data_IF_078215845698
#
_entry.id   IF_078215845698
#
_cell.length_a   1.000
_cell.length_b   1.000
_cell.length_c   1.000
_cell.angle_alpha   90.00
_cell.angle_beta   90.00
_cell.angle_gamma   90.00
#
_symmetry.space_group_name_H-M   'P 1'
#
loop_
_entity.id
_entity.type
_entity.pdbx_description
1 polymer ?
#
# COMPACT_ATOMS: atom_id res chain seq x y z
N UNK A 1 65.72 74.07 -27.85
CA UNK A 1 64.31 73.56 -28.04
C UNK A 1 65.00 71.83 -28.17
N UNK A 2 66.34 71.34 -28.39
CA UNK A 2 66.71 70.12 -28.74
C UNK A 2 67.50 69.21 -28.28
N UNK A 3 66.85 69.09 -26.76
CA UNK A 3 66.85 68.37 -25.26
C UNK A 3 66.41 67.79 -25.00
N UNK A 4 65.12 68.24 -25.35
CA UNK A 4 63.94 67.28 -24.97
C UNK A 4 63.45 66.16 -25.72
N UNK A 5 63.63 66.42 -27.07
CA UNK A 5 63.30 65.42 -27.85
C UNK A 5 64.59 63.93 -28.09
N UNK A 6 65.57 63.92 -27.35
CA UNK A 6 66.64 62.82 -27.40
C UNK A 6 66.41 61.94 -26.16
N UNK A 7 65.29 62.16 -25.09
CA UNK A 7 65.05 61.40 -23.70
C UNK A 7 63.16 60.87 -23.97
N UNK A 8 62.41 61.81 -24.77
CA UNK A 8 61.03 61.58 -25.03
C UNK A 8 60.92 60.36 -26.01
N UNK A 9 61.78 60.36 -27.16
CA UNK A 9 61.68 58.64 -28.06
C UNK A 9 61.70 57.38 -27.41
N UNK A 10 63.05 57.38 -26.16
CA UNK A 10 63.32 56.08 -26.03
C UNK A 10 62.07 55.82 -24.95
N UNK A 11 61.88 56.63 -24.14
CA UNK A 11 60.19 56.71 -23.63
C UNK A 11 58.98 56.22 -24.19
N UNK A 12 58.77 56.44 -25.64
CA UNK A 12 57.57 55.94 -25.48
C UNK A 12 57.82 54.78 -26.39
N UNK A 13 58.96 54.50 -26.69
CA UNK A 13 59.30 52.79 -27.17
C UNK A 13 59.10 52.20 -26.46
N UNK A 14 59.37 52.73 -24.62
CA UNK A 14 59.43 51.28 -23.64
C UNK A 14 58.24 51.83 -23.20
N UNK A 15 57.41 52.28 -23.01
CA UNK A 15 56.01 52.63 -22.79
C UNK A 15 55.10 51.21 -23.56
N UNK A 16 55.37 51.58 -25.35
CA UNK A 16 54.69 50.69 -26.22
C UNK A 16 54.89 49.71 -25.92
N UNK A 17 56.38 49.19 -25.58
CA UNK A 17 56.87 47.59 -25.22
C UNK A 17 55.90 46.90 -24.26
N UNK A 18 56.29 48.18 -23.30
CA UNK A 18 55.23 47.62 -21.78
C UNK A 18 53.78 47.23 -22.12
N UNK A 19 53.27 48.31 -22.84
CA UNK A 19 51.82 48.01 -23.15
C UNK A 19 51.80 46.69 -24.05
N UNK A 20 52.39 46.54 -25.32
CA UNK A 20 52.13 45.11 -25.89
C UNK A 20 52.87 43.67 -25.51
N UNK A 21 53.73 43.78 -24.03
CA UNK A 21 53.75 42.62 -23.12
C UNK A 21 52.59 42.83 -22.21
N UNK A 22 51.94 43.80 -21.85
CA UNK A 22 50.89 43.75 -20.73
C UNK A 22 49.79 43.01 -21.62
N UNK A 23 49.08 44.01 -23.24
CA UNK A 23 48.65 43.18 -23.89
C UNK A 23 48.48 41.99 -23.93
N UNK A 24 49.23 41.50 -24.16
CA UNK A 24 49.90 39.71 -24.61
C UNK A 24 49.71 38.75 -23.25
N UNK A 25 50.07 39.48 -21.66
CA UNK A 25 49.91 38.85 -20.98
C UNK A 25 48.39 38.95 -20.23
N UNK A 26 47.68 40.33 -21.03
CA UNK A 26 45.94 39.96 -20.79
C UNK A 26 45.57 39.60 -21.10
N UNK A 27 45.34 38.96 -22.71
CA UNK A 27 45.12 38.67 -23.23
C UNK A 27 45.66 36.60 -23.17
N UNK A 28 46.75 36.60 -22.50
CA UNK A 28 46.98 35.07 -22.20
C UNK A 28 45.57 34.64 -21.43
N UNK A 29 44.97 33.60 -22.43
CA UNK A 29 43.41 33.41 -21.88
C UNK A 29 43.64 32.17 -20.61
N UNK A 30 43.67 32.10 -19.94
CA UNK A 30 42.93 31.27 -18.40
C UNK A 30 43.05 29.81 -19.21
N UNK A 31 44.12 28.81 -19.14
CA UNK A 31 44.43 27.72 -19.95
C UNK A 31 43.12 26.56 -18.71
N UNK A 32 41.97 26.14 -19.92
CA UNK A 32 40.94 25.59 -19.38
C UNK A 32 41.63 24.08 -19.70
N UNK A 33 41.50 23.31 -18.51
CA UNK A 33 41.81 21.79 -18.00
C UNK A 33 40.58 21.60 -18.55
N UNK A 34 40.65 20.48 -20.10
CA UNK A 34 39.05 19.60 -19.83
C UNK A 34 39.29 18.55 -18.85
N UNK A 35 38.34 18.19 -17.82
CA UNK A 35 37.91 16.63 -17.19
C UNK A 35 37.31 16.23 -18.22
N UNK A 36 37.91 14.68 -18.06
CA UNK A 36 37.62 13.68 -19.50
C UNK A 36 37.34 12.35 -18.30
N UNK A 37 36.41 11.78 -18.90
CA UNK A 37 36.28 10.28 -17.94
C UNK A 37 36.55 9.23 -19.88
N UNK A 38 36.84 8.40 -19.82
CA UNK A 38 37.12 7.30 -20.81
C UNK A 38 36.05 6.55 -21.08
N UNK A 39 35.43 5.87 -22.24
CA UNK A 39 34.09 5.41 -22.33
C UNK A 39 34.80 3.80 -21.90
N UNK A 40 33.69 3.18 -21.30
CA UNK A 40 34.48 1.60 -20.77
C UNK A 40 33.05 0.82 -21.29
N UNK A 41 33.56 -0.61 -21.62
CA UNK A 41 32.44 -1.39 -22.02
C UNK A 41 32.14 -2.08 -20.48
N UNK A 42 30.92 -2.18 -20.42
CA UNK A 42 30.99 -2.84 -19.35
C UNK A 42 29.29 -3.37 -19.22
N UNK A 43 28.71 -4.20 -18.45
CA UNK A 43 26.94 -4.27 -18.03
C UNK A 43 26.15 -3.33 -17.15
N UNK A 44 25.35 -2.74 -18.06
CA UNK A 44 24.18 -1.63 -17.78
C UNK A 44 23.03 -2.80 -17.07
N UNK A 45 22.82 -2.19 -15.63
CA UNK A 45 21.13 -2.26 -15.24
C UNK A 45 20.42 -1.25 -14.81
N UNK A 46 19.21 -1.23 -15.46
CA UNK A 46 18.37 -0.17 -14.87
C UNK A 46 17.42 -0.53 -13.44
N UNK A 47 17.33 0.55 -12.94
CA UNK A 47 16.35 -0.08 -11.89
C UNK A 47 15.72 0.81 -11.45
N UNK A 48 14.44 0.43 -10.75
CA UNK A 48 13.67 1.58 -10.86
C UNK A 48 14.04 1.01 -8.65
N UNK A 49 13.80 2.27 -7.88
CA UNK A 49 13.75 2.20 -6.50
C UNK A 49 12.36 2.25 -5.56
N UNK A 50 12.48 1.16 -5.20
CA UNK A 50 10.92 1.63 -3.97
C UNK A 50 10.57 1.11 -2.46
N UNK A 51 9.95 1.61 -2.03
CA UNK A 51 9.58 0.98 -0.51
C UNK A 51 9.01 0.12 -0.48
N UNK A 52 8.73 -0.55 0.49
CA UNK A 52 7.36 -1.90 1.14
C UNK A 52 7.36 -1.84 2.10
N UNK A 53 6.73 -2.69 2.55
CA UNK A 53 6.02 -3.62 3.63
C UNK A 53 5.93 -4.88 3.40
N UNK A 54 6.47 -5.97 4.34
CA UNK A 54 6.78 -7.46 4.19
C UNK A 54 5.05 -7.46 5.04
N UNK A 55 4.12 -8.37 4.00
CA UNK A 55 2.78 -8.95 4.10
C UNK A 55 2.70 -9.86 4.14
N UNK A 56 2.03 -10.54 4.91
CA UNK A 56 1.08 -12.26 4.13
C UNK A 56 0.65 -12.29 3.59
N UNK A 57 0.63 -13.62 2.64
CA UNK A 57 -0.18 -13.31 1.51
C UNK A 57 -1.69 -13.27 1.96
N UNK A 58 -2.20 -13.98 2.87
CA UNK A 58 -3.59 -14.07 3.50
C UNK A 58 -3.90 -13.93 4.23
N UNK A 59 -4.83 -12.96 4.85
CA UNK A 59 -4.85 -12.50 6.31
C UNK A 59 -6.32 -12.18 6.61
N UNK A 60 -6.46 -13.06 7.84
CA UNK A 60 -8.01 -13.44 8.07
C UNK A 60 -8.26 -12.05 9.36
N UNK A 61 -9.17 -11.28 9.20
CA UNK A 61 -9.56 -10.75 10.61
C UNK A 61 -10.41 -11.49 11.41
N UNK A 62 -10.26 -11.90 12.65
CA UNK A 62 -10.97 -12.84 13.16
C UNK A 62 -12.07 -11.45 14.50
N UNK A 63 -13.57 -11.09 14.52
CA UNK A 63 -14.16 -10.17 15.40
C UNK A 63 -15.13 -10.55 16.03
N UNK A 64 -16.05 -9.84 16.83
CA UNK A 64 -16.76 -10.83 17.97
C UNK A 64 -17.76 -10.19 17.59
N UNK A 65 -19.02 -11.18 17.16
CA UNK A 65 -20.41 -10.88 16.85
C UNK A 65 -21.37 -10.61 17.72
N UNK A 66 -20.62 -10.87 19.27
CA UNK A 66 -21.51 -10.65 20.23
C UNK A 66 -20.87 -9.45 21.14
N UNK A 67 -21.76 -8.79 21.73
CA UNK A 67 -20.92 -7.78 23.05
C UNK A 67 -20.73 -8.67 24.38
N UNK A 68 -19.58 -8.33 25.02
CA UNK A 68 -19.82 -9.36 26.12
C UNK A 68 -17.91 -8.56 26.59
N UNK A 69 -17.70 -9.62 27.83
CA UNK A 69 -16.58 -9.38 28.23
C UNK A 69 -15.65 -10.59 27.48
N UNK A 70 -14.59 -10.54 27.76
CA UNK A 70 -13.41 -11.69 27.29
C UNK A 70 -12.95 -12.28 28.47
N UNK A 71 -14.00 -13.74 28.77
CA UNK A 71 -13.61 -14.56 29.95
C UNK A 71 -12.08 -15.30 30.04
N UNK A 72 -11.78 -15.37 28.83
CA UNK A 72 -10.64 -16.86 28.80
C UNK A 72 -10.40 -16.50 26.83
N UNK A 73 -8.79 -16.90 27.17
CA UNK A 73 -8.13 -17.22 25.88
C UNK A 73 -8.65 -18.66 25.69
N UNK A 74 -8.46 -19.38 24.20
CA UNK A 74 -8.73 -20.50 23.83
C UNK A 74 -6.91 -20.81 23.99
N UNK A 75 -7.07 -22.32 23.65
CA UNK A 75 -6.06 -23.36 23.44
C UNK A 75 -5.56 -22.83 22.04
N UNK A 76 -3.96 -22.95 21.79
CA UNK A 76 -3.15 -23.18 20.72
C UNK A 76 -2.94 -24.98 20.17
N UNK A 77 -2.45 -25.24 18.76
CA UNK A 77 -2.32 -26.69 18.75
C UNK A 77 -1.31 -27.27 19.85
N UNK A 78 -0.18 -26.34 20.61
CA UNK A 78 0.67 -27.12 21.31
C UNK A 78 -0.15 -26.95 22.46
N UNK A 79 -1.27 -26.90 22.92
CA UNK A 79 -1.88 -26.87 24.58
C UNK A 79 -2.01 -25.44 25.22
N UNK A 80 -1.31 -24.72 24.53
CA UNK A 80 -0.95 -23.04 25.53
C UNK A 80 -1.97 -22.30 25.08
N UNK A 81 -2.11 -21.50 26.14
CA UNK A 81 -3.04 -20.33 25.79
C UNK A 81 -2.53 -19.41 24.77
N UNK A 82 -3.96 -19.44 23.69
CA UNK A 82 -3.54 -18.03 22.58
C UNK A 82 -3.10 -17.01 22.72
N UNK A 83 -2.35 -16.47 22.30
CA UNK A 83 -1.47 -15.89 22.60
C UNK A 83 -0.39 -14.88 20.85
N UNK A 84 -0.06 -13.77 20.90
CA UNK A 84 0.75 -13.61 19.73
C UNK A 84 1.87 -14.81 19.14
N UNK A 85 1.38 -15.21 17.86
CA UNK A 85 2.69 -16.27 17.40
C UNK A 85 2.42 -17.79 17.46
N UNK A 86 0.93 -18.05 18.07
CA UNK A 86 0.12 -18.90 18.38
C UNK A 86 -0.37 -19.51 17.22
N UNK A 87 0.27 -21.14 16.95
CA UNK A 87 -0.76 -21.53 15.99
C UNK A 87 -1.77 -22.51 16.36
N UNK A 88 -3.01 -21.86 14.92
CA UNK A 88 -4.67 -22.17 15.67
C UNK A 88 -4.54 -22.72 14.21
N UNK A 89 -6.03 -24.01 14.41
CA UNK A 89 -6.64 -24.68 13.49
C UNK A 89 -7.96 -24.23 13.10
N UNK A 90 -8.85 -24.16 11.94
CA UNK A 90 -10.05 -23.69 12.02
C UNK A 90 -10.87 -24.51 12.86
N UNK A 91 -11.53 -23.98 13.01
CA UNK A 91 -12.89 -24.32 13.79
C UNK A 91 -12.10 -23.90 15.67
N UNK A 92 -10.94 -24.22 15.88
CA UNK A 92 -10.31 -23.62 16.68
C UNK A 92 -10.56 -22.71 17.83
N UNK A 93 -10.85 -22.54 19.21
CA UNK A 93 -10.96 -21.67 20.52
C UNK A 93 -10.17 -20.74 20.13
N UNK A 94 -10.63 -19.75 19.92
CA UNK A 94 -9.65 -18.39 20.69
C UNK A 94 -9.67 -17.63 21.18
N UNK A 95 -10.97 -17.24 21.51
CA UNK A 95 -11.50 -16.67 22.69
C UNK A 95 -12.69 -17.49 23.80
N UNK A 96 -13.42 -16.77 24.65
CA UNK A 96 -14.57 -17.21 25.17
C UNK A 96 -14.29 -15.72 25.79
N UNK A 97 -15.60 -15.24 25.47
CA UNK A 97 -16.79 -14.15 25.35
C UNK A 97 -17.44 -14.59 27.14
N UNK A 98 -18.09 -14.04 28.00
CA UNK A 98 -18.70 -14.39 28.97
C UNK A 98 -20.17 -14.23 28.40
N UNK A 99 -21.12 -15.83 28.43
CA UNK A 99 -22.37 -16.48 28.17
C UNK A 99 -23.03 -16.54 28.93
N UNK A 100 -23.14 -15.96 30.50
CA UNK A 100 -24.27 -16.36 31.25
C UNK A 100 -25.68 -15.45 31.06
N UNK A 101 -25.45 -13.94 30.30
CA UNK A 101 -26.54 -13.77 29.93
C UNK A 101 -27.09 -14.35 28.59
N UNK A 102 -26.32 -14.95 28.01
CA UNK A 102 -26.64 -15.55 26.43
C UNK A 102 -26.91 -16.84 26.71
N UNK A 103 -26.94 -17.34 28.14
CA UNK A 103 -27.40 -18.66 28.31
C UNK A 103 -28.71 -18.73 29.39
N UNK A 104 -28.81 -17.92 29.89
CA UNK A 104 -30.26 -17.22 30.89
C UNK A 104 -31.21 -17.00 29.68
N UNK A 105 -30.73 -16.27 28.53
CA UNK A 105 -31.60 -16.02 27.50
C UNK A 105 -32.19 -16.97 26.69
N UNK A 106 -31.70 -18.07 26.47
CA UNK A 106 -31.97 -19.45 25.88
C UNK A 106 -32.61 -19.91 26.54
N UNK A 107 -32.50 -20.28 28.34
CA UNK A 107 -33.34 -20.80 29.39
C UNK A 107 -34.68 -20.33 28.77
N UNK A 108 -35.08 -18.75 29.36
CA UNK A 108 -36.18 -18.07 28.90
C UNK A 108 -36.57 -18.54 27.62
N UNK A 109 -36.18 -19.00 26.35
CA UNK A 109 -36.89 -19.32 24.95
C UNK A 109 -36.90 -20.57 25.25
N UNK A 110 -36.53 -21.31 25.91
CA UNK A 110 -36.93 -22.90 26.15
C UNK A 110 -38.07 -23.13 26.72
N UNK A 111 -38.32 -21.90 27.73
CA UNK A 111 -39.73 -22.01 28.76
C UNK A 111 -40.50 -21.31 27.38
N UNK A 112 -40.15 -20.75 27.10
CA UNK A 112 -41.43 -19.75 25.72
C UNK A 112 -41.70 -21.00 24.75
N UNK A 113 -41.23 -21.58 24.55
CA UNK A 113 -41.31 -22.84 23.32
C UNK A 113 -42.39 -23.79 23.96
N UNK A 114 -41.80 -24.38 25.20
CA UNK A 114 -42.69 -25.51 26.33
C UNK A 114 -44.23 -24.64 26.44
N UNK A 115 -44.44 -23.11 26.87
CA UNK A 115 -45.42 -22.67 27.11
C UNK A 115 -46.45 -22.40 25.47
N UNK A 116 -45.81 -22.25 24.49
CA UNK A 116 -46.44 -22.47 23.31
C UNK A 116 -46.87 -23.82 22.77
N UNK A 117 -45.56 -24.84 22.76
CA UNK A 117 -46.22 -26.28 22.66
C UNK A 117 -47.17 -26.89 23.78
N UNK A 118 -47.51 -26.03 25.17
CA UNK A 118 -48.75 -26.38 25.64
C UNK A 118 -50.15 -25.83 25.15
N UNK A 119 -49.78 -24.76 24.69
CA UNK A 119 -51.04 -24.33 23.81
C UNK A 119 -51.64 -24.25 22.80
N UNK A 120 -50.71 -24.73 22.08
CA UNK A 120 -50.91 -26.07 20.82
C UNK A 120 -51.92 -27.18 21.03
N UNK A 121 -50.75 -27.85 22.08
CA UNK A 121 -51.82 -29.37 22.57
C UNK A 121 -53.12 -29.01 23.35
N UNK A 122 -53.55 -27.81 23.95
CA UNK A 122 -55.11 -27.72 24.06
C UNK A 122 -55.73 -27.13 23.23
N UNK A 123 -54.92 -26.76 22.34
CA UNK A 123 -56.07 -25.95 21.01
C UNK A 123 -56.43 -27.58 19.91
N UNK A 124 -54.79 -28.34 19.82
CA UNK A 124 -55.62 -29.74 19.66
C UNK A 124 -56.38 -30.60 20.30
N UNK A 125 -56.76 -30.36 21.66
CA UNK A 125 -57.55 -30.61 22.52
C UNK A 125 -59.31 -30.92 22.52
N UNK A 126 -58.91 -29.65 22.18
CA UNK A 126 -60.52 -28.97 21.90
C UNK A 126 -61.10 -29.60 20.71
N UNK A 127 -60.11 -29.68 19.58
CA UNK A 127 -60.76 -30.05 18.30
C UNK A 127 -62.20 -31.30 18.24
N UNK A 128 -61.39 -32.27 18.84
CA UNK A 128 -62.07 -33.87 19.08
C UNK A 128 -63.64 -32.94 19.27
N UNK A 129 -63.46 -32.42 20.37
CA UNK A 129 -64.70 -31.81 21.03
C UNK A 129 -65.71 -31.18 20.82
N UNK A 130 -65.34 -30.19 19.58
CA UNK A 130 -66.24 -29.26 18.59
C UNK A 130 -66.38 -30.28 17.77
N UNK A 131 -65.82 -31.46 16.89
CA UNK A 131 -65.62 -32.71 16.26
C UNK A 131 -67.46 -33.06 16.31
N UNK A 132 -66.80 -33.72 17.85
CA UNK A 132 -68.17 -34.54 18.71
C UNK A 132 -69.51 -33.43 18.33
N UNK A 133 -69.64 -32.15 19.22
CA UNK A 133 -70.73 -31.56 18.53
C UNK A 133 -71.44 -31.18 17.44
N UNK A 134 -70.31 -31.44 16.67
CA UNK A 134 -70.62 -30.92 15.06
C UNK A 134 -71.57 -32.77 14.71
N UNK A 135 -70.47 -33.64 15.03
CA UNK A 135 -71.64 -34.78 14.38
C UNK A 135 -72.82 -35.10 15.65
N UNK A 136 -73.32 -34.69 16.42
CA UNK A 136 -74.33 -34.50 17.33
C UNK A 136 -75.54 -33.22 16.39
N UNK A 137 -74.86 -32.51 16.41
CA UNK A 137 -75.58 -31.68 15.65
C UNK A 137 -76.41 -31.80 14.10
N UNK A 138 -75.08 -32.32 13.17
CA UNK A 138 -75.43 -33.55 12.21
C UNK A 138 -76.40 -34.20 12.09
N UNK A 139 -76.35 -35.08 12.79
CA UNK A 139 -77.34 -36.57 13.02
C UNK A 139 -79.05 -35.53 13.58
N UNK A 140 -78.64 -34.71 14.14
CA UNK A 140 -79.75 -33.70 14.61
C UNK A 140 -81.10 -33.44 13.73
N UNK A 141 -80.00 -32.74 12.68
CA UNK A 141 -80.51 -32.04 11.39
C UNK A 141 -80.48 -32.97 9.97
N UNK A 142 -79.86 -34.26 10.27
CA UNK A 142 -80.13 -35.38 9.11
C UNK A 142 -81.81 -35.66 9.30
N UNK A 143 -81.85 -35.55 10.91
CA UNK A 143 -82.90 -36.59 11.39
C UNK A 143 -84.19 -35.51 10.95
N UNK A 144 -83.96 -34.26 11.00
CA UNK A 144 -85.26 -33.08 10.63
C UNK A 144 -85.58 -32.99 9.28
N UNK A 145 -84.43 -33.12 8.89
CA UNK A 145 -84.53 -33.31 7.18
C UNK A 145 -85.32 -34.42 6.17
N UNK A 146 -85.19 -35.23 7.17
CA UNK A 146 -86.49 -36.47 6.85
C UNK A 146 -87.59 -36.38 7.20
N UNK A 147 -87.66 -36.08 8.31
CA UNK A 147 -89.21 -35.55 8.32
C UNK A 147 -89.73 -34.12 8.01
N UNK A 148 -89.41 -32.87 7.31
CA UNK A 148 -89.20 -31.79 6.61
C UNK A 148 -90.01 -31.30 7.99
N UNK A 149 -90.60 -29.66 7.68
CA UNK A 149 -91.60 -29.19 8.32
C UNK A 149 -92.55 -29.22 7.78
N UNK A 150 -93.72 -29.23 8.86
CA UNK A 150 -95.09 -29.27 8.59
C UNK A 150 -95.99 -30.37 10.25
N UNK A 151 -96.95 -30.98 10.11
CA UNK A 151 -97.68 -30.99 11.19
C UNK A 151 -96.69 -31.86 12.12
N UNK A 152 -95.89 -32.64 11.72
CA UNK A 152 -94.58 -33.48 12.35
C UNK A 152 -93.91 -32.93 13.03
N UNK A 153 -93.14 -31.85 12.41
CA UNK A 153 -92.25 -30.79 13.31
C UNK A 153 -92.30 -29.76 12.52
N UNK A 154 -92.59 -28.94 13.59
CA UNK A 154 -93.20 -27.16 13.99
C UNK A 154 -91.78 -26.39 13.08
N UNK A 155 -92.06 -25.98 11.97
CA UNK A 155 -90.84 -24.58 11.14
C UNK A 155 -89.95 -24.60 12.03
N UNK A 156 -90.63 -23.72 13.44
CA UNK A 156 -89.55 -23.31 14.02
C UNK A 156 -88.20 -23.79 14.46
N UNK A 157 -89.03 -25.54 15.03
CA UNK A 157 -88.20 -26.43 15.48
C UNK A 157 -87.02 -27.28 14.01
N UNK A 158 -87.27 -27.07 12.93
CA UNK A 158 -86.61 -27.47 11.87
C UNK A 158 -85.56 -26.26 11.90
N UNK A 159 -85.75 -24.79 11.31
CA UNK A 159 -84.53 -23.42 11.43
C UNK A 159 -84.43 -23.70 12.66
N UNK A 160 -84.15 -24.16 14.22
CA UNK A 160 -83.59 -24.21 14.98
C UNK A 160 -82.21 -25.46 14.46
N UNK A 161 -82.90 -26.65 14.17
CA UNK A 161 -82.32 -27.87 13.88
C UNK A 161 -80.73 -27.45 12.41
N UNK A 162 -81.03 -26.10 12.13
CA UNK A 162 -80.20 -26.14 10.70
C UNK A 162 -79.34 -25.11 11.42
N UNK A 163 -80.12 -24.27 12.43
CA UNK A 163 -79.39 -22.99 12.76
C UNK A 163 -78.18 -23.83 14.07
N UNK A 164 -78.57 -24.83 14.83
CA UNK A 164 -77.26 -25.52 15.45
C UNK A 164 -76.40 -26.18 14.97
N UNK A 165 -76.80 -27.32 13.32
CA UNK A 165 -76.05 -27.95 12.49
C UNK A 165 -74.80 -26.19 12.21
N UNK A 166 -75.26 -25.24 11.76
CA UNK A 166 -74.40 -24.32 10.98
C UNK A 166 -73.67 -23.24 11.93
N UNK A 167 -74.09 -22.97 13.44
CA UNK A 167 -73.61 -23.19 14.49
C UNK A 167 -72.09 -23.96 14.94
N UNK A 168 -72.88 -25.20 15.02
CA UNK A 168 -71.55 -26.13 15.45
C UNK A 168 -70.43 -26.86 14.43
N UNK A 169 -70.96 -26.41 13.19
CA UNK A 169 -69.53 -26.44 12.15
C UNK A 169 -68.62 -24.79 11.73
N UNK A 170 -69.32 -23.76 12.21
CA UNK A 170 -68.83 -22.80 12.59
C UNK A 170 -67.75 -22.61 13.65
N UNK A 171 -68.17 -23.53 14.42
CA UNK A 171 -67.50 -23.98 15.82
C UNK A 171 -65.92 -24.53 15.76
N UNK A 172 -66.53 -25.79 14.94
CA UNK A 172 -65.29 -26.34 14.43
C UNK A 172 -64.29 -25.57 13.82
N UNK A 173 -64.86 -24.77 12.57
CA UNK A 173 -63.80 -24.02 11.92
C UNK A 173 -63.06 -23.22 12.62
N UNK A 174 -64.04 -22.75 13.62
CA UNK A 174 -62.81 -21.86 14.86
C UNK A 174 -61.83 -22.35 15.75
N UNK A 175 -62.29 -23.58 15.89
CA UNK A 175 -61.37 -24.07 16.67
C UNK A 175 -60.21 -25.16 15.92
N UNK A 176 -59.86 -25.24 14.38
CA UNK A 176 -58.91 -25.80 13.57
C UNK A 176 -58.31 -24.52 13.25
N UNK A 177 -58.79 -23.29 13.35
CA UNK A 177 -58.10 -22.25 13.36
C UNK A 177 -57.28 -21.56 14.23
N UNK A 178 -58.00 -22.06 15.12
CA UNK A 178 -56.94 -21.53 16.79
C UNK A 178 -56.00 -23.00 16.76
N UNK A 179 -55.84 -23.44 16.25
CA UNK A 179 -54.49 -24.95 16.00
C UNK A 179 -53.32 -24.51 14.89
N UNK A 180 -54.06 -23.93 14.37
CA UNK A 180 -53.06 -23.23 13.09
C UNK A 180 -52.56 -22.18 13.71
N UNK A 181 -52.97 -21.28 14.37
CA UNK A 181 -52.50 -19.79 15.37
C UNK A 181 -51.50 -20.54 16.38
N UNK A 182 -52.00 -21.03 17.09
CA UNK A 182 -50.93 -21.96 17.95
C UNK A 182 -49.85 -22.57 17.54
N UNK A 183 -49.88 -23.13 16.08
CA UNK A 183 -48.93 -24.17 15.83
C UNK A 183 -47.70 -22.52 15.09
N UNK A 184 -48.69 -21.61 14.68
CA UNK A 184 -47.31 -20.42 14.36
C UNK A 184 -46.92 -20.12 15.45
N UNK A 185 -47.75 -20.26 16.77
CA UNK A 185 -46.54 -19.63 17.69
C UNK A 185 -45.65 -20.60 18.00
N UNK A 186 -45.99 -21.68 17.99
CA UNK A 186 -44.67 -22.79 18.72
C UNK A 186 -43.62 -22.60 17.71
N UNK A 187 -43.64 -22.50 16.05
CA UNK A 187 -42.79 -21.92 15.14
C UNK A 187 -41.97 -20.62 15.67
N UNK A 188 -42.76 -19.49 15.66
CA UNK A 188 -42.13 -18.29 16.34
C UNK A 188 -41.34 -18.26 17.63
N UNK A 189 -41.78 -18.79 18.43
CA UNK A 189 -41.03 -19.34 19.88
C UNK A 189 -39.83 -20.24 19.42
N UNK A 190 -39.86 -20.83 18.70
CA UNK A 190 -38.41 -22.12 17.92
C UNK A 190 -37.70 -20.78 16.95
N UNK A 191 -37.66 -20.16 16.02
CA UNK A 191 -36.92 -19.74 16.07
C UNK A 191 -36.41 -18.06 16.23
N UNK A 192 -37.36 -17.66 17.47
CA UNK A 192 -36.49 -17.04 18.57
C UNK A 192 -35.60 -17.58 19.48
N UNK A 193 -35.94 -18.64 20.17
CA UNK A 193 -34.84 -20.06 20.63
C UNK A 193 -33.56 -20.21 19.67
N UNK A 194 -33.89 -20.71 18.22
CA UNK A 194 -32.41 -20.54 17.97
C UNK A 194 -31.69 -19.41 17.73
N UNK A 195 -32.02 -18.15 16.99
CA UNK A 195 -31.67 -17.51 17.24
C UNK A 195 -30.62 -17.02 18.32
N UNK A 196 -31.36 -17.31 19.30
CA UNK A 196 -30.14 -16.73 21.11
C UNK A 196 -29.57 -17.81 20.83
N UNK A 197 -29.63 -19.49 20.91
CA UNK A 197 -28.47 -20.47 20.68
C UNK A 197 -27.77 -19.94 19.44
N UNK A 198 -27.80 -19.16 18.29
CA UNK A 198 -26.85 -18.88 17.54
C UNK A 198 -26.04 -17.42 18.26
N UNK A 199 -26.80 -17.03 18.99
CA UNK A 199 -25.65 -15.96 19.99
C UNK A 199 -24.91 -16.31 20.76
N UNK A 200 -25.32 -17.31 21.50
CA UNK A 200 -24.67 -18.02 22.49
C UNK A 200 -23.13 -18.78 21.63
N UNK A 201 -23.59 -19.13 20.38
CA UNK A 201 -22.48 -19.87 20.28
C UNK A 201 -21.80 -18.63 19.60
N UNK A 202 -22.05 -18.04 19.41
CA UNK A 202 -21.13 -16.46 18.79
C UNK A 202 -20.18 -16.05 20.45
N UNK A 203 -20.56 -16.51 21.59
CA UNK A 203 -19.96 -16.37 22.35
C UNK A 203 -18.41 -16.93 22.74
N UNK A 204 -18.32 -17.93 21.74
CA UNK A 204 -17.43 -18.91 21.53
C UNK A 204 -16.57 -18.52 20.07
N UNK A 205 -15.54 -17.89 20.50
CA UNK A 205 -14.72 -17.54 19.02
C UNK A 205 -13.83 -18.15 18.60
N UNK A 206 -14.13 -18.27 17.01
CA UNK A 206 -13.88 -19.41 16.33
C UNK A 206 -12.70 -18.83 15.65
N UNK A 207 -10.95 -19.60 15.41
CA UNK A 207 -10.67 -19.05 13.68
C UNK A 207 -11.63 -19.64 12.93
N UNK A 208 -11.81 -19.08 11.73
CA UNK A 208 -12.31 -19.38 10.26
C UNK A 208 -10.87 -20.10 9.60
N UNK A 209 -9.55 -19.98 10.12
CA UNK A 209 -8.92 -20.86 9.01
C UNK A 209 -7.66 -21.48 9.74
N UNK A 210 -6.97 -22.25 8.93
CA UNK A 210 -5.83 -22.35 10.00
C UNK A 210 -4.81 -21.52 9.41
N UNK A 211 -3.70 -21.24 10.55
CA UNK A 211 -2.75 -20.16 10.17
C UNK A 211 -1.82 -20.05 11.70
N UNK A 212 -0.92 -19.05 12.15
CA UNK A 212 -0.94 -17.82 13.26
C UNK A 212 -1.28 -16.68 13.47
N UNK A 213 -1.75 -16.82 14.78
CA UNK A 213 -2.06 -15.89 15.19
C UNK A 213 -0.66 -14.00 14.72
N UNK A 214 -0.50 -13.17 13.95
CA UNK A 214 0.18 -12.39 13.97
C UNK A 214 -0.16 -11.05 15.19
N UNK A 215 -1.90 -11.13 15.64
CA UNK A 215 -1.87 -9.70 16.32
C UNK A 215 -3.18 -10.40 16.63
N UNK A 216 -3.43 -9.69 18.47
CA UNK A 216 -3.97 -9.96 19.30
C UNK A 216 -4.19 -8.77 20.06
N UNK A 217 -5.71 -8.09 19.63
CA UNK A 217 -6.19 -6.44 19.90
C UNK A 217 -7.04 -6.89 21.14
N UNK A 218 -7.26 -8.10 21.56
CA UNK A 218 -8.01 -7.84 22.73
C UNK A 218 -7.00 -8.43 24.49
N UNK A 219 -7.77 -8.36 25.23
CA UNK A 219 -7.06 -8.32 26.53
C UNK A 219 -7.97 -9.38 27.46
N UNK A 220 -7.80 -10.33 28.27
CA UNK A 220 -8.96 -10.30 29.29
C UNK A 220 -9.06 -9.50 30.10
N UNK A 221 -10.62 -9.69 30.18
CA UNK A 221 -11.17 -8.75 31.48
C UNK A 221 -11.77 -7.63 30.70
N UNK A 222 -11.52 -7.81 29.24
CA UNK A 222 -11.24 -6.47 28.14
C UNK A 222 -13.02 -6.81 27.94
N UNK A 223 -14.42 -5.60 28.03
CA UNK A 223 -15.07 -5.75 27.31
C UNK A 223 -14.94 -5.47 25.53
N UNK A 224 -16.41 -5.91 25.28
CA UNK A 224 -16.11 -5.93 23.58
C UNK A 224 -17.39 -5.26 22.92
N UNK A 225 -17.45 -4.99 22.08
CA UNK A 225 -18.90 -3.95 21.70
C UNK A 225 -19.32 -4.69 20.30
N UNK A 226 -20.26 -5.59 19.72
CA UNK A 226 -20.19 -6.23 18.49
C UNK A 226 -21.16 -4.26 17.96
N UNK A 227 -20.30 -3.94 17.20
CA UNK A 227 -20.79 -2.56 16.11
C UNK A 227 -20.62 -3.09 14.73
N UNK A 228 -21.05 -2.42 14.01
CA UNK A 228 -21.50 -1.87 12.05
C UNK A 228 -19.75 -2.35 11.57
N UNK A 229 -18.94 -1.76 12.60
CA UNK A 229 -17.85 -1.35 12.01
C UNK A 229 -16.99 -2.70 13.45
N UNK A 230 -16.84 -4.54 12.90
CA UNK A 230 -16.26 -5.59 13.79
C UNK A 230 -15.37 -5.03 14.26
N UNK A 231 -15.28 -5.03 15.44
CA UNK A 231 -14.14 -5.13 16.60
C UNK A 231 -13.01 -5.84 16.25
N UNK A 232 -12.22 -6.17 15.58
CA UNK A 232 -11.13 -6.94 15.21
C UNK A 232 -10.39 -7.24 16.63
N UNK A 233 -10.26 -8.35 16.83
CA UNK A 233 -10.20 -9.40 17.83
C UNK A 233 -8.58 -10.01 18.19
N UNK A 234 -8.65 -10.41 16.40
CA UNK A 234 -7.20 -11.49 16.19
C UNK A 234 -7.17 -11.36 14.68
N UNK A 235 -5.70 -10.69 14.56
CA UNK A 235 -5.17 -11.22 12.92
C UNK A 235 -4.72 -12.31 12.92
N UNK A 236 -4.99 -13.20 11.98
CA UNK A 236 -4.45 -14.72 11.85
C UNK A 236 -4.20 -14.47 10.51
N UNK A 237 -2.82 -14.60 10.35
CA UNK A 237 -2.10 -15.16 9.05
C UNK A 237 -2.24 -16.46 8.16
N UNK A 238 -2.35 -17.13 7.46
CA UNK A 238 -2.53 -18.45 7.05
C UNK A 238 -1.59 -19.37 6.60
N UNK A 239 -0.26 -18.25 6.60
CA UNK A 239 0.87 -19.07 5.79
C UNK A 239 1.71 -17.85 6.17
N UNK A 240 2.87 -18.60 6.54
CA UNK A 240 3.89 -17.29 6.91
C UNK A 240 5.26 -17.95 5.98
N UNK A 241 4.90 -18.79 5.07
CA UNK A 241 5.93 -19.25 4.25
C UNK A 241 5.86 -18.58 3.01
N UNK A 242 4.85 -18.47 2.60
CA UNK A 242 3.96 -17.52 1.54
C UNK A 242 4.42 -15.78 1.63
N UNK A 243 4.94 -14.73 1.31
CA UNK A 243 4.81 -13.87 1.96
C UNK A 243 4.26 -13.01 0.50
N UNK A 244 4.42 -11.67 0.73
CA UNK A 244 4.42 -10.49 -0.51
C UNK A 244 4.53 -9.29 0.18
N UNK A 245 5.65 -8.51 -0.49
CA UNK A 245 6.37 -7.21 -0.41
C UNK A 245 5.43 -6.34 -1.04
N UNK A 246 4.40 -5.70 -0.18
CA UNK A 246 3.60 -4.26 -1.13
C UNK A 246 4.66 -3.42 -1.07
N UNK A 247 5.09 -3.01 -2.74
CA UNK A 247 5.63 -1.68 -2.62
C UNK A 247 5.67 -0.59 -3.52
N UNK A 248 5.86 0.71 -2.82
CA UNK A 248 5.01 1.80 -2.65
C UNK A 248 5.82 2.22 -4.01
N UNK A 249 5.26 2.46 -5.47
CA UNK A 249 6.11 3.39 -6.64
C UNK A 249 5.53 4.28 -7.17
N UNK A 250 5.98 5.76 -7.69
CA UNK A 250 5.82 6.34 -8.10
C UNK A 250 4.90 6.34 -9.78
N UNK A 251 3.71 7.34 -9.67
CA UNK A 251 3.17 7.21 -10.86
C UNK A 251 4.23 7.21 -12.12
N UNK A 252 5.06 7.75 -12.00
CA UNK A 252 5.67 8.36 -13.27
C UNK A 252 6.99 7.04 -13.47
N UNK A 253 6.98 6.52 -12.46
CA UNK A 253 7.92 4.99 -12.75
C UNK A 253 7.24 4.15 -13.08
N UNK A 254 5.98 3.53 -12.94
CA UNK A 254 4.60 2.76 -12.59
C UNK A 254 4.61 1.61 -14.33
N UNK A 255 4.88 2.83 -14.91
CA UNK A 255 4.30 2.31 -16.63
C UNK A 255 5.63 1.49 -16.92
N UNK A 256 6.58 1.38 -16.34
CA UNK A 256 8.16 0.55 -17.24
C UNK A 256 8.01 -0.77 -16.26
N UNK A 257 7.29 -0.74 -14.77
CA UNK A 257 6.98 -2.49 -14.06
C UNK A 257 5.99 -3.20 -15.21
N UNK A 258 6.18 -4.32 -15.02
CA UNK A 258 5.22 -5.65 -15.26
C UNK A 258 5.30 -6.30 -14.73
N UNK A 259 4.36 -7.39 -14.73
CA UNK A 259 3.99 -8.97 -14.10
C UNK A 259 5.13 -9.80 -14.15
N UNK A 260 5.74 -10.58 -13.56
CA UNK A 260 6.96 -11.64 -13.82
C UNK A 260 8.31 -11.02 -13.87
N UNK A 261 8.18 -9.83 -13.80
CA UNK A 261 9.70 -9.17 -13.84
C UNK A 261 10.24 -9.39 -11.99
N UNK A 262 11.63 -9.31 -12.50
CA UNK A 262 12.73 -9.72 -10.86
C UNK A 262 12.91 -8.29 -10.42
N UNK A 263 13.19 -8.75 -9.39
CA UNK A 263 12.65 -7.63 -7.95
C UNK A 263 14.14 -8.15 -6.67
N UNK A 264 14.47 -7.04 -6.78
CA UNK A 264 15.70 -6.99 -5.47
C UNK A 264 15.38 -6.52 -4.29
N UNK A 265 15.60 -6.91 -3.50
CA UNK A 265 15.18 -6.45 -2.14
C UNK A 265 16.00 -6.51 -0.76
N UNK A 266 16.24 -5.44 0.10
CA UNK A 266 16.35 -5.54 1.10
C UNK A 266 15.80 -5.43 2.49
N UNK A 267 16.31 -5.85 3.37
CA UNK A 267 15.02 -5.39 4.60
C UNK A 267 16.41 -5.02 5.52
N UNK A 268 15.73 -3.75 6.24
CA UNK A 268 16.67 -3.09 7.46
C UNK A 268 17.19 -3.95 8.41
N UNK A 269 16.57 -4.95 9.01
CA UNK A 269 16.82 -6.27 9.88
C UNK A 269 17.73 -7.19 9.63
N UNK A 270 18.36 -6.82 8.69
CA UNK A 270 18.97 -8.27 8.16
C UNK A 270 20.45 -7.63 7.70
N UNK A 271 20.06 -6.44 6.94
CA UNK A 271 21.92 -5.93 7.20
C UNK A 271 21.59 -5.49 5.02
N UNK A 272 23.10 -6.48 4.95
CA UNK A 272 23.23 -6.40 3.53
C UNK A 272 22.56 -7.82 2.74
N UNK A 273 21.49 -8.32 3.69
CA UNK A 273 21.10 -9.79 3.05
C UNK A 273 20.20 -9.18 1.74
N UNK A 274 20.44 -9.79 0.93
CA UNK A 274 19.46 -9.81 -0.46
C UNK A 274 18.49 -10.84 -0.43
N UNK A 275 17.31 -10.62 -1.11
CA UNK A 275 16.26 -11.13 -1.17
C UNK A 275 15.46 -11.07 -2.59
N UNK A 276 15.36 -12.06 -3.03
CA UNK A 276 14.75 -11.80 -4.43
C UNK A 276 13.13 -12.32 -4.66
N UNK A 277 12.52 -11.69 -5.58
CA UNK A 277 11.31 -12.14 -5.87
C UNK A 277 10.81 -11.31 -7.13
N UNK A 278 9.71 -11.81 -7.14
CA UNK A 278 8.65 -11.47 -8.46
C UNK A 278 7.42 -10.47 -8.62
N UNK A 279 7.76 -9.63 -9.03
CA UNK A 279 6.77 -9.27 -9.51
C UNK A 279 5.38 -10.09 -9.70
N UNK A 280 4.20 -9.80 -8.83
CA UNK A 280 2.95 -10.35 -8.93
C UNK A 280 1.96 -9.59 -9.89
N UNK A 281 1.61 -8.32 -9.50
CA UNK A 281 0.47 -7.68 -9.97
C UNK A 281 1.05 -6.56 -9.59
N UNK A 282 0.34 -5.42 -10.01
CA UNK A 282 0.07 -4.18 -9.73
C UNK A 282 -1.18 -3.49 -8.84
N UNK A 283 -1.40 -3.42 -8.31
CA UNK A 283 -2.67 -2.76 -7.68
C UNK A 283 -3.36 -1.55 -8.48
N UNK A 284 -4.44 -1.56 -9.11
CA UNK A 284 -5.06 -0.29 -10.02
C UNK A 284 -5.76 0.70 -9.22
N UNK A 285 -5.70 0.35 -7.86
CA UNK A 285 -5.88 1.60 -6.61
C UNK A 285 -4.60 2.51 -5.79
N UNK A 286 -4.33 3.47 -6.75
CA UNK A 286 -3.36 4.72 -6.10
C UNK A 286 -3.63 5.32 -4.75
N UNK A 287 -2.52 4.99 -4.27
CA UNK A 287 -2.50 6.23 -3.16
C UNK A 287 -1.95 7.61 -3.50
N UNK A 288 -2.99 8.56 -2.65
CA UNK A 288 -2.34 10.00 -3.03
C UNK A 288 -2.00 10.57 -1.81
N UNK A 289 -0.85 10.63 -1.71
CA UNK A 289 -0.06 11.10 -0.06
C UNK A 289 0.53 12.66 -0.62
N UNK A 290 -0.01 13.60 0.29
CA UNK A 290 1.15 14.91 0.07
C UNK A 290 1.48 15.14 -1.09
N UNK A 291 0.29 15.14 -2.57
CA UNK A 291 0.16 15.27 -3.62
C UNK A 291 1.23 14.48 -4.64
N UNK A 292 1.63 13.34 -3.69
CA UNK A 292 2.11 12.27 -4.71
C UNK A 292 1.43 11.16 -4.79
N UNK A 293 1.38 10.49 -6.08
CA UNK A 293 0.39 9.88 -6.37
C UNK A 293 2.14 8.36 -6.43
N UNK A 294 0.97 7.19 -5.58
CA UNK A 294 2.04 5.96 -5.42
C UNK A 294 0.87 4.89 -5.77
N UNK A 295 1.45 3.94 -6.71
CA UNK A 295 0.50 2.54 -6.96
C UNK A 295 1.55 1.18 -6.22
N UNK A 296 0.19 0.72 -5.35
CA UNK A 296 1.15 -0.66 -4.97
C UNK A 296 1.37 -1.80 -5.35
N UNK A 297 2.90 -2.48 -5.61
CA UNK A 297 3.08 -2.95 -6.54
C UNK A 297 3.36 -4.71 -5.80
N UNK A 298 2.62 -5.65 -5.66
CA UNK A 298 2.82 -6.96 -5.12
C UNK A 298 3.73 -7.89 -5.64
N UNK A 299 4.74 -8.32 -4.81
CA UNK A 299 6.58 -8.65 -5.19
C UNK A 299 6.16 -10.22 -4.29
N UNK A 300 6.18 -11.30 -4.66
CA UNK A 300 6.07 -12.26 -3.77
C UNK A 300 6.96 -12.64 -3.82
N UNK A 301 7.62 -13.62 -2.66
CA UNK A 301 9.12 -13.83 -2.53
C UNK A 301 8.72 -15.39 -1.44
N UNK A 302 9.80 -16.48 -1.57
CA UNK A 302 9.01 -17.63 -0.77
C UNK A 302 10.35 -17.48 0.59
N UNK A 303 9.09 -17.38 1.74
CA UNK A 303 9.79 -17.09 2.97
C UNK A 303 10.08 -19.18 3.79
N UNK A 304 9.98 -19.49 2.88
CA UNK A 304 9.72 -21.19 3.72
C UNK A 304 11.04 -21.59 4.73
N UNK A 305 12.02 -20.44 5.01
CA UNK A 305 13.19 -19.95 5.99
C UNK A 305 12.51 -19.84 7.12
N UNK A 306 11.68 -19.11 7.28
CA UNK A 306 10.92 -18.05 8.01
C UNK A 306 11.69 -16.82 8.60
N UNK A 307 13.13 -16.14 7.98
CA UNK A 307 13.27 -15.21 8.03
C UNK A 307 12.55 -14.20 8.15
N UNK A 308 11.88 -14.09 7.40
CA UNK A 308 10.96 -12.65 7.31
C UNK A 308 9.52 -12.20 7.87
N UNK A 309 9.62 -11.74 8.88
CA UNK A 309 8.32 -11.24 9.54
C UNK A 309 7.31 -10.20 9.11
N UNK A 310 6.22 -10.27 9.46
CA UNK A 310 5.51 -9.72 8.76
C UNK A 310 5.23 -8.14 9.18
N UNK A 311 5.54 -7.16 8.54
CA UNK A 311 5.61 -5.69 8.84
C UNK A 311 7.00 -5.00 9.05
N UNK A 312 7.63 -6.06 8.50
CA UNK A 312 9.07 -5.34 8.16
C UNK A 312 9.59 -4.83 7.14
N UNK A 313 9.91 -3.37 7.13
CA UNK A 313 10.15 -2.28 6.12
C UNK A 313 11.14 -3.19 4.87
N UNK A 314 11.09 -3.08 3.80
CA UNK A 314 11.99 -3.02 2.98
C UNK A 314 11.98 -2.39 2.02
N UNK A 315 13.58 -2.11 1.45
CA UNK A 315 14.20 -1.36 0.21
C UNK A 315 14.15 -2.13 -0.88
N UNK A 316 13.11 -2.23 -2.29
CA UNK A 316 13.02 -2.48 -3.46
C UNK A 316 13.71 -2.16 -4.67
N UNK A 317 14.19 -2.87 -5.41
CA UNK A 317 14.77 -2.68 -6.91
C UNK A 317 14.43 -3.75 -7.95
N UNK A 318 13.69 -2.65 -8.25
CA UNK A 318 12.34 -3.40 -9.69
C UNK A 318 13.83 -3.00 -10.96
N UNK A 319 13.94 -4.19 -11.67
CA UNK A 319 15.09 -4.47 -13.11
C UNK A 319 14.12 -4.35 -13.89
N UNK A 320 14.42 -2.46 -15.05
CA UNK A 320 13.71 -2.27 -15.50
C UNK A 320 14.50 -2.34 -16.56
N UNK A 321 15.46 -2.83 -16.92
CA UNK A 321 16.46 -3.20 -17.91
C UNK A 321 17.57 -3.42 -17.89
N UNK A 322 17.68 -4.73 -18.44
CA UNK A 322 19.38 -4.58 -18.55
C UNK A 322 20.13 -5.22 -20.15
N UNK A 323 21.47 -4.71 -19.92
CA UNK A 323 22.28 -4.57 -21.45
C UNK A 323 23.54 -5.18 -21.04
N UNK A 324 24.07 -6.25 -21.52
CA UNK A 324 25.32 -6.52 -21.13
C UNK A 324 26.62 -5.93 -22.71
N UNK A 325 27.90 -5.85 -22.14
CA UNK A 325 28.92 -5.58 -23.18
C UNK A 325 28.70 -4.19 -23.78
N UNK A 326 27.89 -3.35 -23.16
CA UNK A 326 27.57 -2.07 -24.27
C UNK A 326 28.42 -0.57 -23.79
N UNK A 327 28.81 0.34 -24.27
CA UNK A 327 29.30 1.04 -24.09
C UNK A 327 28.74 2.35 -23.00
N UNK A 328 29.78 2.42 -22.22
CA UNK A 328 29.24 3.09 -20.66
C UNK A 328 29.54 4.26 -21.00
N UNK A 329 29.07 5.41 -20.43
CA UNK A 329 29.76 6.95 -20.38
C UNK A 329 29.12 7.16 -18.91
N UNK A 330 29.84 8.43 -18.08
CA UNK A 330 29.09 9.09 -17.07
C UNK A 330 27.79 10.29 -17.40
N UNK A 331 27.19 10.17 -16.65
CA UNK A 331 25.71 11.17 -16.87
C UNK A 331 26.40 12.71 -17.13
N UNK A 332 26.99 13.17 -16.56
CA UNK A 332 28.05 14.18 -16.50
C UNK A 332 28.20 14.85 -18.22
N UNK A 333 29.02 13.68 -19.11
CA UNK A 333 29.62 13.65 -20.40
C UNK A 333 28.15 14.16 -21.44
N UNK A 334 27.14 13.86 -21.27
CA UNK A 334 25.84 13.95 -21.99
C UNK A 334 25.43 15.57 -21.41
N UNK A 335 25.48 16.26 -20.41
CA UNK A 335 24.97 17.54 -19.79
C UNK A 335 25.75 18.36 -20.19
N UNK A 336 27.01 18.27 -20.26
CA UNK A 336 28.42 19.20 -20.43
C UNK A 336 28.14 19.77 -21.68
N UNK A 337 28.31 21.06 -21.68
CA UNK A 337 27.92 21.47 -22.92
C UNK A 337 29.54 23.31 -23.26
N UNK A 338 30.15 23.38 -24.01
CA UNK A 338 31.26 24.06 -24.56
C UNK A 338 30.89 25.18 -24.40
N UNK A 339 31.43 26.34 -23.88
CA UNK A 339 31.67 27.24 -24.71
C UNK A 339 31.71 27.94 -26.00
N UNK A 340 30.95 28.36 -26.89
CA UNK A 340 31.72 28.58 -27.98
C UNK A 340 32.51 29.09 -28.47
N UNK A 341 33.98 29.48 -27.58
CA UNK A 341 35.18 29.55 -27.82
C UNK A 341 35.97 28.33 -27.43
N UNK A 342 35.51 27.58 -27.26
CA UNK A 342 36.57 25.86 -26.68
C UNK A 342 36.03 25.34 -28.02
N UNK A 343 35.02 25.32 -29.12
CA UNK A 343 34.56 24.63 -30.48
C UNK A 343 35.30 24.44 -31.55
N UNK A 344 36.07 23.47 -31.67
CA UNK A 344 37.04 23.72 -32.75
C UNK A 344 36.43 24.20 -34.05
N UNK A 345 37.33 25.36 -35.09
CA UNK A 345 36.97 25.90 -36.12
C UNK A 345 36.20 25.36 -37.04
N UNK A 346 36.44 23.75 -37.72
CA UNK A 346 35.85 23.47 -38.42
C UNK A 346 34.43 22.55 -37.93
N UNK A 347 34.43 22.55 -36.54
CA UNK A 347 33.32 22.23 -36.43
C UNK A 347 32.36 22.95 -36.17
N UNK A 348 32.76 24.21 -35.64
CA UNK A 348 31.40 25.64 -35.61
C UNK A 348 30.60 25.69 -36.90
N UNK A 349 30.83 25.54 -38.23
CA UNK A 349 29.94 25.72 -38.99
C UNK A 349 28.92 24.22 -39.26
N UNK A 350 29.24 22.98 -38.97
CA UNK A 350 28.26 21.78 -38.42
C UNK A 350 27.41 22.00 -37.65
N UNK A 351 27.57 22.90 -35.99
CA UNK A 351 26.56 23.45 -34.90
C UNK A 351 24.90 24.13 -35.69
N UNK A 352 25.78 25.36 -36.37
CA UNK A 352 24.81 26.03 -36.94
C UNK A 352 23.79 25.78 -37.18
N UNK A 353 23.97 24.46 -38.36
CA UNK A 353 22.81 23.96 -39.12
C UNK A 353 21.68 23.15 -38.26
N UNK A 354 22.02 22.73 -36.82
CA UNK A 354 21.51 21.83 -35.40
C UNK A 354 20.99 22.39 -34.99
N UNK A 355 20.71 24.04 -34.66
CA UNK A 355 20.35 24.41 -33.90
C UNK A 355 18.79 25.77 -34.02
N UNK A 356 18.97 25.36 -35.19
CA UNK A 356 17.40 25.69 -35.93
C UNK A 356 16.37 25.07 -35.88
N UNK A 357 16.38 23.76 -35.77
CA UNK A 357 15.63 22.60 -36.05
C UNK A 357 15.29 22.06 -34.70
N UNK A 358 15.08 22.24 -33.57
CA UNK A 358 14.24 21.47 -32.25
C UNK A 358 13.39 22.24 -32.06
N UNK A 359 12.54 22.38 -32.92
CA UNK A 359 10.88 23.03 -32.92
C UNK A 359 10.20 21.27 -33.92
N UNK A 360 9.66 20.66 -32.72
CA UNK A 360 8.93 19.49 -32.83
C UNK A 360 8.67 19.32 -34.41
N UNK A 361 9.05 18.52 -34.68
CA UNK A 361 8.56 17.01 -36.10
C UNK A 361 8.09 15.90 -35.47
N UNK A 362 6.86 15.80 -34.60
CA UNK A 362 6.60 14.12 -34.81
C UNK A 362 6.70 13.67 -36.22
N UNK A 363 7.35 13.22 -36.74
CA UNK A 363 7.48 11.97 -37.34
C UNK A 363 6.93 10.59 -37.05
N UNK A 364 5.74 10.17 -37.85
CA UNK A 364 5.58 9.04 -37.98
C UNK A 364 6.04 7.95 -37.71
N UNK A 365 5.63 7.04 -36.24
CA UNK A 365 5.99 6.01 -36.21
C UNK A 365 5.84 4.95 -37.77
N UNK A 366 6.96 4.44 -38.19
CA UNK A 366 7.66 3.69 -38.69
C UNK A 366 7.68 2.19 -37.61
N UNK A 367 6.91 0.96 -37.54
CA UNK A 367 6.96 -0.01 -37.23
C UNK A 367 8.76 -0.47 -36.52
N UNK A 368 8.15 -1.14 -34.85
CA UNK A 368 9.35 -1.65 -34.33
C UNK A 368 10.95 -1.04 -33.96
N UNK A 369 11.13 -0.02 -33.58
CA UNK A 369 12.17 0.66 -33.40
C UNK A 369 11.47 1.62 -31.79
N UNK A 370 12.57 1.58 -30.24
CA UNK A 370 12.56 2.31 -29.93
C UNK A 370 13.12 3.54 -30.24
N UNK A 371 12.44 4.15 -29.50
CA UNK A 371 12.71 5.58 -30.09
C UNK A 371 13.90 6.02 -29.23
N UNK A 372 14.81 5.90 -29.89
CA UNK A 372 16.72 6.56 -29.38
C UNK A 372 17.01 7.75 -29.50
N UNK A 373 16.72 8.47 -28.08
CA UNK A 373 16.98 9.81 -27.88
C UNK A 373 18.52 9.86 -28.74
N UNK A 374 18.57 11.27 -29.27
CA UNK A 374 19.84 11.55 -30.43
C UNK A 374 20.55 12.57 -29.00
N UNK A 375 21.90 12.20 -28.86
CA UNK A 375 22.84 13.06 -27.57
C UNK A 375 24.08 13.22 -28.28
N UNK A 376 24.92 14.36 -27.73
CA UNK A 376 26.02 14.70 -28.54
C UNK A 376 27.23 14.92 -27.30
N UNK A 377 28.68 13.72 -27.14
CA UNK A 377 29.19 13.81 -26.87
C UNK A 377 30.37 14.85 -27.09
N UNK A 378 30.99 15.38 -26.07
CA UNK A 378 32.08 16.59 -26.43
C UNK A 378 33.48 15.16 -26.23
N UNK A 379 34.60 15.39 -27.42
CA UNK A 379 35.80 14.91 -27.23
C UNK A 379 36.61 15.49 -27.24
N UNK A 380 37.62 15.98 -26.37
CA UNK A 380 38.61 17.17 -25.99
C UNK A 380 39.93 16.39 -26.86
N UNK A 381 40.39 17.41 -28.15
CA UNK A 381 41.33 17.58 -28.79
C UNK A 381 41.95 18.85 -28.83
N UNK A 382 42.97 18.60 -27.66
CA UNK A 382 44.06 19.88 -27.08
C UNK A 382 43.60 20.84 -26.45
N UNK A 383 43.57 22.21 -27.32
CA UNK A 383 42.55 23.27 -26.03
C UNK A 383 40.87 23.56 -26.89
N UNK A 384 40.60 22.52 -27.64
CA UNK A 384 39.29 22.57 -28.36
C UNK A 384 38.42 21.29 -27.88
N UNK A 385 37.47 21.25 -28.30
CA UNK A 385 36.49 20.04 -27.95
C UNK A 385 35.83 19.89 -29.83
N UNK A 386 35.64 18.48 -29.79
CA UNK A 386 34.90 18.01 -31.11
C UNK A 386 33.43 17.29 -30.40
N UNK A 387 32.41 17.74 -31.34
CA UNK A 387 30.99 16.94 -31.62
C UNK A 387 31.14 15.69 -32.08
N UNK A 388 30.40 14.59 -30.83
CA UNK A 388 29.98 13.39 -31.56
C UNK A 388 28.96 13.13 -31.25
N UNK A 389 28.15 12.83 -32.77
CA UNK A 389 26.61 12.28 -32.13
C UNK A 389 26.64 11.24 -31.85
N UNK A 390 25.55 11.07 -30.88
CA UNK A 390 25.77 9.37 -30.66
C UNK A 390 24.17 8.64 -30.17
N UNK A 391 23.97 7.94 -30.52
CA UNK A 391 22.63 7.08 -29.58
C UNK A 391 22.62 7.27 -28.15
N UNK A 392 21.44 7.60 -27.82
CA UNK A 392 21.50 7.30 -25.71
C UNK A 392 20.48 6.30 -25.93
N UNK A 393 20.76 5.23 -25.12
CA UNK A 393 20.12 4.19 -24.92
C UNK A 393 19.53 4.13 -23.24
N UNK A 394 19.32 2.74 -22.57
CA UNK A 394 19.36 2.60 -21.18
C UNK A 394 20.36 3.51 -19.93
N UNK A 395 19.60 4.42 -19.29
CA UNK A 395 20.88 4.72 -18.17
C UNK A 395 20.33 3.99 -16.51
N UNK A 396 21.24 3.98 -16.07
CA UNK A 396 20.93 3.59 -13.94
C UNK A 396 21.39 4.78 -13.03
N UNK A 397 20.98 5.91 -13.78
CA UNK A 397 21.05 7.38 -13.38
C UNK A 397 22.37 8.12 -13.08
N UNK A 398 23.49 7.27 -13.27
CA UNK A 398 25.05 7.36 -13.50
C UNK A 398 25.98 7.49 -14.38
N UNK A 399 25.17 6.22 -14.57
CA UNK A 399 25.88 5.94 -16.16
C UNK A 399 25.39 5.56 -17.64
N UNK A 400 25.07 5.92 -18.74
CA UNK A 400 24.10 5.70 -19.89
C UNK A 400 25.26 5.04 -20.83
N UNK A 401 24.23 4.20 -21.15
CA UNK A 401 24.71 3.36 -22.61
C UNK A 401 24.51 4.57 -24.20
N UNK A 402 25.44 3.93 -24.90
CA UNK A 402 25.77 5.37 -25.78
C UNK A 402 26.14 4.03 -27.04
N UNK A 403 25.51 4.57 -28.09
CA UNK A 403 26.10 3.78 -29.59
C UNK A 403 26.62 4.84 -30.99
N UNK A 404 26.87 4.44 -31.68
CA UNK A 404 27.24 5.42 -32.85
C UNK A 404 28.41 5.70 -33.36
N UNK A 405 28.57 5.85 -34.43
CA UNK A 405 30.15 6.50 -35.32
C UNK A 405 30.86 6.94 -34.47
N UNK A 406 32.00 6.48 -34.14
CA UNK A 406 33.06 7.55 -33.82
C UNK A 406 32.88 7.33 -32.21
N UNK A 407 32.43 6.33 -31.79
CA UNK A 407 32.46 6.00 -30.04
C UNK A 407 33.10 4.88 -29.98
N UNK A 408 34.01 4.36 -29.55
CA UNK A 408 34.79 3.65 -28.97
C UNK A 408 35.53 3.38 -27.23
N UNK A 409 35.54 1.98 -27.06
CA UNK A 409 36.34 1.82 -25.77
C UNK A 409 37.51 2.50 -25.70
N UNK A 410 37.71 3.41 -24.59
CA UNK A 410 38.85 4.53 -23.86
C UNK A 410 38.99 5.82 -24.91
N UNK A 411 37.49 5.60 -25.64
CA UNK A 411 37.38 7.13 -25.82
C UNK A 411 37.38 8.09 -25.17
N UNK A 412 38.04 9.38 -25.02
CA UNK A 412 37.84 10.29 -23.82
C UNK A 412 36.90 11.63 -24.06
N UNK A 413 35.91 11.16 -23.44
CA UNK A 413 34.72 12.47 -23.46
C UNK A 413 34.83 13.43 -21.87
N UNK A 414 34.72 14.58 -22.70
CA UNK A 414 34.67 15.55 -21.57
C UNK A 414 33.33 15.61 -20.58
N UNK A 415 33.41 15.08 -19.33
CA UNK A 415 32.58 16.04 -18.15
C UNK A 415 32.95 16.74 -17.27
N UNK A 416 33.44 17.96 -17.51
CA UNK A 416 33.47 19.36 -17.24
C UNK A 416 34.92 19.73 -17.79
N UNK A 417 35.16 21.31 -17.05
CA UNK A 417 36.71 21.96 -16.91
C UNK A 417 36.66 22.41 -15.92
N UNK A 418 38.07 22.24 -15.42
CA UNK A 418 38.54 22.77 -14.68
C UNK A 418 39.63 24.24 -15.01
N UNK A 419 39.25 25.20 -14.54
CA UNK A 419 40.40 26.56 -14.39
C UNK A 419 41.19 26.77 -13.51
N UNK A 420 42.14 26.75 -14.23
CA UNK A 420 43.78 26.42 -13.51
C UNK A 420 43.46 27.50 -12.62
N UNK A 421 43.29 27.97 -11.58
CA UNK A 421 44.19 29.34 -11.33
C UNK A 421 45.37 29.32 -11.47
N UNK A 422 46.01 30.63 -11.83
CA UNK A 422 47.67 30.91 -11.00
C UNK A 422 47.79 30.65 -9.86
N UNK A 423 48.86 29.96 -9.27
CA UNK A 423 48.96 30.00 -8.01
C UNK A 423 49.92 31.05 -7.67
N UNK A 424 48.50 32.06 -7.63
CA UNK A 424 49.42 33.43 -6.65
C UNK A 424 50.16 33.43 -5.31
N UNK A 425 51.25 33.32 -5.48
CA UNK A 425 52.21 33.11 -4.15
C UNK A 425 51.92 33.61 -2.88
N UNK A 426 51.37 33.09 -2.02
CA UNK A 426 50.43 33.40 -0.57
C UNK A 426 51.04 32.84 0.31
N UNK A 427 51.99 33.75 0.96
CA UNK A 427 52.68 33.32 2.31
C UNK A 427 51.63 32.56 3.35
N UNK A 428 52.44 31.76 4.02
CA UNK A 428 51.57 31.00 5.18
C UNK A 428 50.73 32.04 6.05
N UNK A 429 49.75 31.68 6.38
CA UNK A 429 48.40 32.57 7.30
C UNK A 429 48.12 31.33 7.75
N UNK A 430 48.03 31.32 9.46
CA UNK A 430 47.53 30.40 10.05
C UNK A 430 46.23 29.98 9.26
N UNK A 431 45.68 28.84 9.24
CA UNK A 431 43.98 28.06 8.80
C UNK A 431 43.43 28.41 9.65
N UNK A 432 42.26 29.58 9.58
CA UNK A 432 41.15 30.12 10.53
C UNK A 432 39.88 28.77 9.92
N UNK A 433 40.00 27.52 11.00
CA UNK A 433 38.68 26.51 10.38
C UNK A 433 37.25 27.59 10.54
N UNK A 434 36.79 27.11 9.08
CA UNK A 434 35.20 28.55 8.93
C UNK A 434 34.01 27.43 9.74
N UNK A 435 34.63 26.54 10.47
CA UNK A 435 33.26 25.57 11.43
C UNK A 435 33.20 26.05 13.09
N UNK A 436 34.36 27.14 13.06
CA UNK A 436 34.44 27.18 14.62
C UNK A 436 33.73 28.55 15.12
N UNK A 437 32.62 28.01 15.82
CA UNK A 437 31.91 29.63 16.21
C UNK A 437 32.84 30.66 17.38
N UNK A 438 33.24 31.49 16.91
CA UNK A 438 33.53 32.76 17.53
C UNK A 438 32.98 32.80 18.87
N UNK A 439 33.54 32.77 20.02
CA UNK A 439 32.76 32.77 20.95
C UNK A 439 33.16 34.27 21.38
N UNK A 440 32.20 34.82 21.74
CA UNK A 440 31.95 36.43 21.94
C UNK A 440 32.22 36.52 23.60
N UNK A 441 33.74 37.08 24.07
CA UNK A 441 34.36 37.67 25.50
C UNK A 441 33.35 38.69 25.71
N UNK A 442 32.05 38.48 26.41
CA UNK A 442 31.32 39.45 27.38
C UNK A 442 32.64 39.27 28.67
N UNK A 443 32.95 40.46 29.05
CA UNK A 443 33.79 40.95 30.48
C UNK A 443 32.30 41.42 31.02
N UNK A 444 32.98 40.10 32.22
CA UNK A 444 32.51 40.11 34.15
C UNK A 444 32.55 41.66 34.21
N UNK A 445 31.28 42.59 34.50
CA UNK A 445 31.55 43.44 35.08
C UNK A 445 30.66 43.08 36.96
N UNK A 446 31.04 42.93 37.52
CA UNK A 446 30.24 42.73 39.06
C UNK A 446 28.99 43.61 39.57
N UNK A 447 28.20 42.89 40.38
CA UNK A 447 27.46 44.18 40.73
C UNK A 447 26.51 43.17 41.79
N UNK A 448 26.66 42.34 42.97
CA UNK A 448 25.66 42.45 44.25
C UNK A 448 24.46 41.76 44.06
N UNK A 449 24.29 40.80 45.18
CA UNK A 449 22.96 40.14 45.30
C UNK A 449 21.86 40.98 46.50
N UNK A 450 20.87 40.87 46.12
CA UNK A 450 20.66 40.69 47.68
C UNK A 450 19.38 39.40 47.49
N UNK A 451 19.40 39.00 48.93
CA UNK A 451 18.64 37.94 50.01
C UNK A 451 17.10 38.44 49.49
N UNK A 452 16.34 36.49 49.12
CA UNK A 452 14.59 37.08 49.99
C UNK A 452 14.25 36.30 49.84
N UNK A 453 13.82 34.94 50.96
CA UNK A 453 13.69 33.75 51.31
C UNK A 453 11.98 33.92 51.04
N UNK A 454 10.72 33.02 51.80
CA UNK A 454 10.43 32.22 50.97
C UNK A 454 8.60 32.54 51.30
N UNK A 455 7.83 31.92 50.14
CA UNK A 455 6.69 31.40 50.63
C UNK A 455 6.18 30.83 49.59
#
# INVERSE_FOLDING_TARGET
>A
MLRVFKIAAPAAVVLAALGTVGWFLYHRGEATVFRTAAVKRGDLSATISGTGTVEPEIVVDVGAQVTGIIKTFGRDVNNKSVDYGSPVKAGGVVALIDDTLYVAQVDIDKAALQQAAATLANAKANVPQMKAKLADAEADWKRAQKVGPGQSLAATTYDQYKANYETAKSNLAIALAAVDQAAAGVAQAKENLKKDEENLAYCTVKSPVDGVIIDRRVNLGQTIVSSTAASSLFLIARDLKRIQVWASVNEADIGKIHEGQAVIFTVDAFGDQVFHGMVNKIRLNATMSQNVVTYTVEVNHDNSDGKLLPYLTTNLQFEVGRRQNVLLIPNGALRWTPKPGQIARESRHASHTGAERTAVQHETAAEGGTPHMQGTLWVAEGEFVRPVHVQVGLTDGVQTEVSGEGVSEGLQVVTGVTVLQPKSGQSEGEGTNPFVPQGNMFQRRGGQAPSGGPR
#
